data_IF_280346210927
#
_entry.id   IF_280346210927
#
_cell.length_a   1.000
_cell.length_b   1.000
_cell.length_c   1.000
_cell.angle_alpha   90.00
_cell.angle_beta   90.00
_cell.angle_gamma   90.00
#
_symmetry.space_group_name_H-M   'P 1'
#
loop_
_entity.id
_entity.type
_entity.pdbx_description
1 polymer ?
#
# COMPACT_ATOMS: atom_id res chain seq x y z
N UNK A 1 27.56 -15.55 10.02
CA UNK A 1 27.19 -15.97 8.60
C UNK A 1 27.15 -14.73 8.13
N UNK A 2 27.80 -14.02 7.07
CA UNK A 2 28.20 -12.59 6.06
C UNK A 2 26.64 -11.90 6.39
N UNK A 3 26.96 -10.97 6.17
CA UNK A 3 25.38 -9.81 6.11
C UNK A 3 24.90 -10.04 4.72
N UNK A 4 25.63 -10.56 3.83
CA UNK A 4 25.46 -11.18 2.20
C UNK A 4 24.49 -11.97 1.94
N UNK A 5 24.98 -12.84 2.98
CA UNK A 5 24.51 -14.68 2.81
C UNK A 5 22.79 -14.24 3.44
N UNK A 6 22.68 -13.75 4.70
CA UNK A 6 21.34 -13.23 5.40
C UNK A 6 20.54 -12.70 4.74
N UNK A 7 20.93 -11.72 3.91
CA UNK A 7 20.40 -10.77 3.07
C UNK A 7 19.19 -11.46 1.84
N UNK A 8 20.44 -12.53 1.20
CA UNK A 8 20.17 -12.69 -0.30
C UNK A 8 18.99 -14.16 0.43
N UNK A 9 19.33 -14.86 1.71
CA UNK A 9 18.37 -15.75 2.01
C UNK A 9 16.87 -15.10 2.25
N UNK A 10 16.99 -13.95 3.17
CA UNK A 10 15.95 -13.44 2.85
C UNK A 10 14.77 -12.65 1.42
N UNK A 11 15.69 -12.84 0.62
CA UNK A 11 15.32 -12.34 -0.93
C UNK A 11 14.59 -13.86 -0.96
N UNK A 12 15.48 -14.83 -1.05
CA UNK A 12 14.63 -16.05 -1.87
C UNK A 12 13.42 -16.22 -0.70
N UNK A 13 13.25 -16.01 0.79
CA UNK A 13 11.91 -16.08 1.22
C UNK A 13 11.05 -15.21 0.90
N UNK A 14 11.42 -13.77 0.45
CA UNK A 14 10.27 -12.81 -0.10
C UNK A 14 10.12 -13.52 -1.53
N UNK A 15 11.07 -14.31 -2.08
CA UNK A 15 10.48 -14.32 -3.59
C UNK A 15 9.48 -15.66 -3.34
N UNK A 16 9.50 -16.72 -2.51
CA UNK A 16 8.54 -17.89 -2.03
C UNK A 16 7.42 -17.24 -1.63
N UNK A 17 7.18 -16.06 -1.15
CA UNK A 17 6.00 -15.50 -0.52
C UNK A 17 5.29 -14.84 -1.32
N UNK A 18 5.58 -14.26 -2.35
CA UNK A 18 5.04 -13.63 -3.46
C UNK A 18 4.82 -14.50 -4.50
N UNK A 19 5.49 -15.69 -5.06
CA UNK A 19 5.18 -16.74 -5.39
C UNK A 19 3.68 -17.40 -5.27
N UNK A 20 3.52 -17.54 -3.88
CA UNK A 20 2.92 -18.33 -3.24
C UNK A 20 1.25 -17.42 -3.66
N UNK A 21 1.77 -16.62 -3.08
CA UNK A 21 0.62 -15.38 -2.78
C UNK A 21 0.07 -15.25 -4.75
N UNK A 22 0.82 -15.25 -5.72
CA UNK A 22 0.52 -14.51 -6.91
C UNK A 22 -0.42 -16.20 -7.51
N UNK A 23 -0.15 -16.88 -6.47
CA UNK A 23 -0.62 -18.41 -6.96
C UNK A 23 0.04 -18.95 -8.24
N UNK A 24 1.09 -18.56 -9.10
CA UNK A 24 1.97 -18.68 -10.35
C UNK A 24 3.67 -18.58 -9.89
N UNK A 25 4.08 -19.25 -10.49
CA UNK A 25 5.79 -18.78 -10.28
C UNK A 25 5.74 -17.54 -10.98
N UNK A 26 6.81 -16.34 -10.53
CA UNK A 26 7.06 -15.48 -11.06
C UNK A 26 7.39 -15.50 -12.48
N UNK A 27 8.42 -16.36 -13.20
CA UNK A 27 8.83 -16.80 -14.45
C UNK A 27 7.93 -17.72 -15.12
N UNK A 28 6.21 -17.53 -15.03
CA UNK A 28 5.08 -18.48 -15.54
C UNK A 28 4.39 -17.24 -16.43
N UNK A 29 3.71 -18.47 -17.36
CA UNK A 29 2.56 -17.19 -18.04
C UNK A 29 1.52 -16.67 -16.89
N UNK A 30 1.19 -16.04 -17.49
CA UNK A 30 -0.08 -15.17 -16.57
C UNK A 30 -1.14 -16.14 -16.78
N UNK A 31 -1.42 -16.57 -15.89
CA UNK A 31 -2.87 -17.59 -15.87
C UNK A 31 -4.29 -16.80 -16.72
N UNK A 32 -4.74 -17.10 -17.33
CA UNK A 32 -5.76 -16.69 -18.35
C UNK A 32 -6.61 -16.03 -17.11
N UNK A 33 -7.65 -15.05 -17.00
CA UNK A 33 -7.91 -14.31 -16.30
C UNK A 33 -9.28 -15.18 -15.60
N UNK A 34 -9.18 -15.68 -14.61
CA UNK A 34 -10.44 -16.44 -14.06
C UNK A 34 -10.19 -15.78 -12.79
N UNK A 35 -9.19 -14.74 -12.25
CA UNK A 35 -9.62 -13.89 -11.08
C UNK A 35 -11.35 -13.30 -10.56
N UNK A 36 -11.87 -14.70 -10.15
CA UNK A 36 -12.83 -14.23 -9.77
C UNK A 36 -12.64 -12.97 -8.53
N UNK A 37 -13.46 -11.69 -8.45
CA UNK A 37 -13.68 -10.79 -7.70
C UNK A 37 -12.36 -11.20 -6.12
N UNK A 38 -11.62 -10.52 -6.69
CA UNK A 38 -10.47 -10.62 -5.46
C UNK A 38 -10.87 -9.58 -4.27
N UNK A 39 -11.12 -10.21 -2.97
CA UNK A 39 -11.80 -9.65 -2.34
C UNK A 39 -10.50 -8.52 -1.63
N UNK A 40 -11.30 -7.27 -1.25
CA UNK A 40 -10.15 -6.12 -0.51
C UNK A 40 -9.44 -6.47 0.27
N UNK A 41 -9.66 -7.29 1.12
CA UNK A 41 -8.61 -8.16 2.33
C UNK A 41 -7.68 -8.80 1.50
N UNK A 42 -7.82 -9.57 0.75
CA UNK A 42 -6.98 -10.24 0.22
C UNK A 42 -6.18 -9.07 -0.94
N UNK A 43 -6.65 -8.32 -1.70
CA UNK A 43 -5.66 -7.57 -2.44
C UNK A 43 -4.79 -6.57 -1.40
N UNK A 44 -5.27 -6.03 -0.04
CA UNK A 44 -4.45 -5.38 0.86
C UNK A 44 -3.29 -6.65 1.35
N UNK A 45 -3.69 -7.51 1.79
CA UNK A 45 -2.45 -8.64 1.70
C UNK A 45 -1.37 -8.98 0.63
N UNK A 46 -1.76 -9.42 -0.40
CA UNK A 46 -0.83 -8.94 -1.61
C UNK A 46 -0.17 -7.68 -1.98
N UNK A 47 -0.65 -6.64 -1.31
CA UNK A 47 -0.03 -5.58 -1.36
C UNK A 47 1.10 -5.23 -0.25
N UNK A 48 0.92 -5.51 0.58
CA UNK A 48 1.50 -5.75 1.92
C UNK A 48 2.84 -7.14 1.68
N UNK A 49 2.65 -8.07 0.92
CA UNK A 49 3.91 -9.10 0.86
C UNK A 49 4.93 -8.22 -0.48
N UNK A 50 3.72 -7.47 -1.61
CA UNK A 50 4.65 -7.00 -2.64
C UNK A 50 5.77 -5.68 -1.63
N UNK A 51 5.15 -4.98 -0.89
CA UNK A 51 5.64 -3.74 -0.38
C UNK A 51 6.96 -4.26 0.77
N UNK A 52 6.46 -5.68 1.19
CA UNK A 52 7.93 -6.43 2.19
C UNK A 52 8.51 -6.61 1.26
N UNK A 53 8.56 -7.35 -0.03
CA UNK A 53 9.56 -8.13 -0.98
C UNK A 53 10.19 -6.26 -0.81
N UNK A 54 9.99 -5.20 -1.65
CA UNK A 54 10.69 -3.93 -1.88
C UNK A 54 11.50 -3.44 -1.18
N UNK A 55 10.58 -3.08 0.27
CA UNK A 55 11.49 -2.59 1.59
C UNK A 55 12.72 -3.82 1.97
N UNK A 56 12.58 -5.38 1.84
CA UNK A 56 13.90 -6.16 2.51
C UNK A 56 14.60 -5.78 1.43
N UNK A 57 14.56 -5.90 -0.05
CA UNK A 57 15.49 -5.65 -1.34
C UNK A 57 16.42 -4.36 -1.16
N UNK A 58 15.67 -3.00 -0.28
CA UNK A 58 15.90 -1.62 -0.16
C UNK A 58 17.15 -1.74 0.65
N UNK A 59 16.90 -2.82 1.62
CA UNK A 59 18.30 -2.79 2.51
C UNK A 59 19.37 -3.87 2.76
N UNK A 60 19.51 -3.27 0.91
CA UNK A 60 21.48 -4.16 0.09
C UNK A 60 22.18 -3.87 1.16
N UNK A 61 23.12 -4.49 1.49
CA UNK A 61 24.42 -4.17 2.54
C UNK A 61 25.55 -3.17 1.16
N UNK A 62 25.37 -2.07 1.99
CA UNK A 62 26.80 -1.35 1.11
C UNK A 62 27.98 -1.55 0.49
N UNK A 63 28.20 -2.66 1.19
CA UNK A 63 29.44 -3.60 0.35
C UNK A 63 29.23 -4.11 -0.97
N UNK A 64 27.74 -4.43 -1.12
CA UNK A 64 27.60 -5.36 -2.47
C UNK A 64 27.45 -4.44 -3.58
N UNK A 65 27.24 -2.76 -3.81
CA UNK A 65 27.87 -2.30 -4.41
C UNK A 65 29.09 -2.29 -5.56
N UNK A 66 30.13 -3.15 -5.21
CA UNK A 66 31.32 -2.38 -5.04
C UNK A 66 32.11 -3.88 -6.50
N UNK A 67 31.39 -4.89 -6.20
CA UNK A 67 32.21 -6.24 -6.59
C UNK A 67 31.69 -6.61 -7.74
N UNK A 68 31.79 -6.31 -8.80
CA UNK A 68 31.48 -6.89 -10.22
C UNK A 68 31.76 -8.44 -10.98
N UNK A 69 32.91 -8.74 -9.60
CA UNK A 69 33.33 -10.13 -10.53
C UNK A 69 32.76 -11.72 -9.13
N UNK A 70 31.88 -11.09 -8.11
CA UNK A 70 31.51 -11.47 -7.01
C UNK A 70 30.30 -12.86 -7.55
N UNK A 71 29.72 -13.75 -6.97
CA UNK A 71 29.16 -14.10 -7.14
C UNK A 71 27.58 -13.71 -6.20
N UNK A 72 27.75 -12.39 -5.27
CA UNK A 72 27.02 -11.52 -4.71
C UNK A 72 26.42 -10.92 -5.92
N UNK A 73 27.69 -9.88 -6.67
CA UNK A 73 26.85 -9.67 -7.70
C UNK A 73 26.06 -9.99 -8.71
N UNK A 74 26.22 -11.74 -8.88
CA UNK A 74 25.31 -12.16 -10.08
C UNK A 74 23.66 -12.41 -8.89
N UNK A 75 23.70 -12.85 -7.21
CA UNK A 75 22.59 -13.01 -7.05
C UNK A 75 21.82 -11.57 -6.98
N UNK A 76 22.41 -10.18 -6.69
CA UNK A 76 21.61 -9.23 -6.75
C UNK A 76 21.12 -8.80 -8.16
N UNK A 77 22.06 -9.41 -8.99
CA UNK A 77 21.26 -8.86 -10.59
C UNK A 77 20.00 -9.88 -10.53
N UNK A 78 20.36 -11.23 -10.46
CA UNK A 78 18.65 -12.14 -10.45
C UNK A 78 17.64 -11.39 -9.22
N UNK A 79 18.07 -10.85 -8.21
CA UNK A 79 17.04 -10.50 -7.45
C UNK A 79 16.40 -9.17 -8.06
N UNK A 80 17.25 -8.51 -9.08
CA UNK A 80 17.16 -7.05 -10.02
C UNK A 80 15.81 -7.68 -10.81
N UNK A 81 16.31 -9.07 -11.54
CA UNK A 81 15.15 -9.75 -12.42
C UNK A 81 13.80 -9.88 -11.96
N UNK A 82 13.74 -10.40 -10.67
CA UNK A 82 12.76 -10.29 -9.99
C UNK A 82 11.60 -9.53 -9.59
N UNK A 83 12.50 -8.49 -9.17
CA UNK A 83 12.19 -7.25 -9.14
C UNK A 83 11.26 -6.82 -10.28
N UNK A 84 11.55 -6.30 -11.02
CA UNK A 84 10.96 -5.93 -12.41
C UNK A 84 9.51 -6.67 -12.38
N UNK A 85 9.30 -8.12 -12.07
CA UNK A 85 7.97 -8.49 -11.81
C UNK A 85 7.21 -8.71 -10.94
N UNK A 86 7.87 -8.55 -9.71
CA UNK A 86 7.25 -8.38 -8.44
C UNK A 86 6.66 -6.31 -8.76
N UNK A 87 7.98 -5.41 -9.67
CA UNK A 87 7.17 -3.87 -9.76
C UNK A 87 5.70 -4.14 -10.67
N UNK A 88 5.61 -4.88 -11.61
CA UNK A 88 4.50 -5.34 -11.98
C UNK A 88 3.19 -5.31 -11.84
N UNK A 89 3.10 -6.25 -10.35
CA UNK A 89 2.62 -6.71 -10.01
C UNK A 89 2.11 -5.22 -8.52
N UNK A 90 3.46 -4.81 -8.09
CA UNK A 90 2.68 -3.58 -7.15
C UNK A 90 2.07 -2.70 -8.23
N UNK A 91 2.58 -2.29 -9.65
CA UNK A 91 1.38 -1.04 -10.14
C UNK A 91 0.20 -1.77 -10.44
N UNK A 92 -0.20 -2.99 -10.54
CA UNK A 92 -1.84 -3.78 -10.73
C UNK A 92 -2.05 -3.69 -9.17
N UNK A 93 -1.93 -3.47 -8.13
CA UNK A 93 -2.15 -3.80 -7.01
C UNK A 93 -2.24 -2.11 -6.77
N UNK A 94 -1.72 -1.05 -7.10
CA UNK A 94 -1.80 0.02 -6.70
C UNK A 94 -2.88 0.42 -7.11
N UNK A 95 -3.10 0.32 -8.47
CA UNK A 95 -3.80 0.51 -9.84
C UNK A 95 -5.37 0.37 -9.38
N UNK A 96 -5.26 -0.84 -8.84
CA UNK A 96 -6.83 -1.93 -8.69
C UNK A 96 -7.28 -1.07 -7.04
N UNK A 97 -6.21 -0.59 -6.03
CA UNK A 97 -6.84 -0.39 -5.14
C UNK A 97 -7.17 0.95 -4.88
N UNK A 98 -6.49 1.65 -5.74
CA UNK A 98 -6.63 3.51 -6.36
C UNK A 98 -8.17 3.13 -6.79
N UNK A 99 -7.89 2.70 -7.71
CA UNK A 99 -9.78 2.15 -8.11
C UNK A 99 -10.71 2.66 -7.14
N UNK A 100 -10.67 1.42 -6.58
CA UNK A 100 -11.74 1.26 -5.02
C UNK A 100 -11.95 2.32 -3.98
N UNK A 101 -11.26 3.18 -4.03
CA UNK A 101 -10.93 4.21 -2.90
C UNK A 101 -11.61 5.13 -2.81
N UNK A 102 -12.93 5.15 -3.73
CA UNK A 102 -14.21 5.76 -3.07
C UNK A 102 -15.07 5.04 -2.28
N UNK A 103 -15.04 3.75 -2.14
CA UNK A 103 -15.71 2.83 -1.53
C UNK A 103 -14.94 1.76 -0.30
N UNK A 104 -13.62 2.29 -0.57
CA UNK A 104 -12.70 1.86 0.86
C UNK A 104 -13.60 2.70 2.00
N UNK A 105 -13.30 2.10 3.83
CA UNK A 105 -13.32 2.16 4.63
C UNK A 105 -12.19 3.82 4.77
N UNK A 106 -12.33 4.55 5.90
CA UNK A 106 -11.39 4.98 6.50
C UNK A 106 -10.30 4.86 6.53
N UNK A 107 -10.35 3.17 7.56
CA UNK A 107 -9.31 2.07 7.79
C UNK A 107 -8.38 1.87 6.72
N UNK A 108 -9.07 1.46 5.70
CA UNK A 108 -8.46 0.55 4.51
C UNK A 108 -7.67 1.45 3.79
N UNK A 109 -8.68 3.13 3.95
CA UNK A 109 -7.63 3.79 3.25
C UNK A 109 -5.89 4.98 3.67
N UNK A 110 -6.22 4.28 5.30
CA UNK A 110 -5.06 4.70 6.00
C UNK A 110 -4.23 3.51 5.59
N UNK A 111 -4.79 2.30 5.68
CA UNK A 111 -3.91 0.95 5.46
C UNK A 111 -3.08 1.16 4.07
N UNK A 112 -3.93 1.79 3.16
CA UNK A 112 -3.37 1.20 1.63
C UNK A 112 -2.36 2.97 1.63
N UNK A 113 -2.70 4.02 2.48
CA UNK A 113 -1.84 5.07 2.33
C UNK A 113 -0.72 4.47 2.95
N UNK A 114 -0.59 3.71 3.71
CA UNK A 114 0.54 3.32 4.73
C UNK A 114 1.79 2.82 4.07
N UNK A 115 0.93 1.34 3.49
CA UNK A 115 1.94 0.38 2.35
C UNK A 115 2.37 1.58 1.49
N UNK A 116 1.42 2.07 0.96
CA UNK A 116 2.35 3.14 -0.40
C UNK A 116 3.60 4.04 0.05
N UNK A 117 3.19 4.63 1.30
CA UNK A 117 4.26 5.54 1.71
C UNK A 117 5.64 4.58 2.11
N UNK A 118 5.14 3.46 2.89
CA UNK A 118 6.53 2.62 2.86
C UNK A 118 7.44 2.46 1.55
N UNK A 119 6.60 2.20 0.15
CA UNK A 119 7.11 1.81 -1.21
C UNK A 119 8.18 3.07 -1.64
N UNK A 120 7.47 4.23 -1.56
CA UNK A 120 8.25 5.04 -1.77
C UNK A 120 9.07 5.46 -0.92
N UNK A 121 9.32 5.39 0.44
CA UNK A 121 10.48 5.27 1.14
C UNK A 121 11.59 4.49 0.68
N UNK A 122 11.09 3.19 0.10
CA UNK A 122 12.04 2.68 -0.44
C UNK A 122 12.49 2.92 -1.96
N UNK A 123 11.96 4.20 -2.91
CA UNK A 123 12.42 4.41 -3.95
C UNK A 123 13.88 4.52 -4.46
N UNK A 124 14.24 5.47 -3.50
CA UNK A 124 16.04 5.65 -4.22
C UNK A 124 16.84 4.38 -3.70
N UNK A 125 16.75 3.69 -2.40
CA UNK A 125 17.62 2.80 -2.68
C UNK A 125 17.30 1.36 -3.39
N UNK A 126 16.01 1.12 -3.94
CA UNK A 126 15.59 0.60 -4.97
C UNK A 126 16.21 0.99 -6.88
N UNK A 127 15.92 2.34 -6.59
CA UNK A 127 16.39 2.84 -8.25
C UNK A 127 17.77 2.64 -8.33
N UNK A 128 18.88 3.01 -7.28
CA UNK A 128 20.67 2.95 -7.52
C UNK A 128 21.05 1.18 -7.34
N UNK A 129 19.90 0.00 -6.97
CA UNK A 129 20.19 -1.22 -7.54
C UNK A 129 19.95 -1.25 -8.88
N UNK A 130 18.88 -1.06 -9.33
CA UNK A 130 18.51 -1.24 -10.82
C UNK A 130 19.69 -0.85 -12.42
N UNK A 131 20.34 0.15 -11.70
CA UNK A 131 20.92 0.93 -12.50
C UNK A 131 20.78 1.20 -13.57
N UNK A 132 20.35 2.06 -14.00
CA UNK A 132 19.93 2.37 -15.59
C UNK A 132 18.65 1.90 -16.15
N UNK A 133 18.19 0.62 -15.84
CA UNK A 133 17.36 -0.67 -16.65
C UNK A 133 16.03 -0.20 -16.95
N UNK A 134 15.63 0.28 -15.95
CA UNK A 134 14.02 1.05 -17.04
C UNK A 134 13.78 2.38 -16.47
N UNK A 135 13.50 3.28 -16.63
CA UNK A 135 12.70 4.47 -16.58
C UNK A 135 11.31 4.17 -16.17
N UNK A 136 11.00 3.60 -14.52
CA UNK A 136 9.58 3.18 -13.95
C UNK A 136 8.89 4.51 -13.49
N UNK A 137 9.02 5.66 -14.30
CA UNK A 137 8.20 6.88 -14.25
C UNK A 137 7.06 6.78 -14.06
N UNK A 138 6.31 5.82 -14.59
CA UNK A 138 4.87 5.67 -14.58
C UNK A 138 4.38 4.87 -13.48
N UNK A 139 5.14 4.34 -12.65
CA UNK A 139 5.09 3.18 -11.30
C UNK A 139 4.83 4.79 -9.83
N UNK A 140 5.94 5.06 -10.31
CA UNK A 140 6.12 6.51 -9.18
C UNK A 140 5.07 7.22 -9.86
N UNK A 141 4.88 7.85 -10.53
CA UNK A 141 3.59 8.41 -10.90
C UNK A 141 2.41 8.27 -10.11
N UNK A 142 1.78 7.09 -10.64
CA UNK A 142 0.93 6.05 -10.43
C UNK A 142 0.42 6.13 -9.10
N UNK A 143 1.98 6.08 -8.27
CA UNK A 143 1.78 6.36 -6.43
C UNK A 143 1.72 7.33 -5.74
N UNK A 144 2.42 8.93 -6.35
CA UNK A 144 1.97 9.89 -6.39
C UNK A 144 0.58 10.08 -6.34
N UNK A 145 -0.19 10.05 -7.59
CA UNK A 145 -1.62 10.29 -8.32
C UNK A 145 -2.43 10.08 -6.97
N UNK A 146 -1.98 8.68 -6.68
CA UNK A 146 -2.95 7.50 -5.43
C UNK A 146 -2.77 8.24 -4.33
N UNK A 147 -2.09 8.28 -3.95
CA UNK A 147 -1.42 9.18 -2.84
C UNK A 147 -1.83 11.06 -2.33
N UNK A 148 -2.60 11.06 -2.89
CA UNK A 148 -2.92 12.56 -3.23
C UNK A 148 -4.89 12.31 -3.83
N UNK A 149 -5.00 11.22 -3.97
CA UNK A 149 -6.22 10.83 -4.45
C UNK A 149 -7.14 10.42 -2.77
N UNK A 150 -6.11 9.33 -2.28
CA UNK A 150 -6.51 8.80 -0.68
C UNK A 150 -6.44 9.73 0.16
N UNK A 151 -5.72 10.66 0.17
CA UNK A 151 -5.88 12.01 1.00
C UNK A 151 -6.99 13.17 0.99
N UNK A 152 -7.32 13.22 -0.27
CA UNK A 152 -8.89 14.08 -0.23
C UNK A 152 -10.00 13.28 -0.33
N UNK A 153 -9.81 11.92 -0.40
CA UNK A 153 -11.23 10.75 0.25
C UNK A 153 -11.11 11.18 1.41
N UNK A 154 -10.21 11.05 2.24
CA UNK A 154 -9.80 10.74 3.82
C UNK A 154 -10.20 11.81 4.22
N UNK A 155 -10.30 13.01 3.73
CA UNK A 155 -10.37 14.90 4.28
C UNK A 155 -11.89 14.84 3.49
N UNK A 156 -12.46 14.17 3.00
CA UNK A 156 -13.96 14.50 2.64
C UNK A 156 -14.67 13.52 3.50
N UNK A 157 -14.19 12.37 3.87
CA UNK A 157 -14.81 11.31 5.19
C UNK A 157 -14.64 12.12 5.87
N UNK A 158 -13.41 12.82 6.72
CA UNK A 158 -14.15 13.86 7.94
C UNK A 158 -14.90 14.61 7.74
N UNK A 159 -14.63 15.57 6.90
CA UNK A 159 -15.59 16.68 6.69
C UNK A 159 -17.01 15.95 6.95
N UNK A 160 -17.35 14.75 5.99
CA UNK A 160 -19.02 14.29 6.03
C UNK A 160 -19.30 13.94 7.27
N UNK A 161 -17.99 13.55 8.38
CA UNK A 161 -18.42 12.96 9.45
C UNK A 161 -18.81 13.84 10.63
N UNK A 162 -18.21 15.24 10.58
CA UNK A 162 -18.14 16.20 10.87
C UNK A 162 -19.19 17.39 10.91
N UNK A 163 -19.86 17.34 9.93
CA UNK A 163 -21.34 17.97 9.32
C UNK A 163 -22.26 16.85 10.31
N UNK A 164 -22.25 15.34 9.99
CA UNK A 164 -23.49 14.41 10.62
C UNK A 164 -23.22 14.89 12.47
N UNK A 165 -22.29 14.93 12.49
CA UNK A 165 -22.01 15.43 14.22
C UNK A 165 -22.64 16.84 15.11
N UNK A 166 -22.41 17.45 13.84
CA UNK A 166 -22.54 18.51 14.12
C UNK A 166 -24.59 19.08 13.92
N UNK A 167 -24.66 18.19 12.92
CA UNK A 167 -26.25 18.29 12.89
C UNK A 167 -26.97 17.01 13.29
N UNK A 168 -26.64 16.21 14.32
CA UNK A 168 -27.48 15.69 15.02
C UNK A 168 -27.05 16.42 16.46
N UNK A 169 -25.81 16.91 16.62
CA UNK A 169 -26.02 17.74 18.01
C UNK A 169 -26.89 19.05 18.17
N UNK A 170 -27.21 19.43 16.42
CA UNK A 170 -28.03 20.82 16.82
C UNK A 170 -29.75 19.82 17.00
N UNK A 171 -29.83 19.21 16.74
CA UNK A 171 -30.69 18.20 16.95
C UNK A 171 -31.42 17.96 18.04
N UNK A 172 -30.21 17.65 18.68
CA UNK A 172 -30.48 16.78 20.03
C UNK A 172 -30.57 18.51 20.55
N UNK A 173 -29.87 19.36 20.79
CA UNK A 173 -29.75 20.85 21.64
C UNK A 173 -31.64 21.36 21.05
N UNK A 174 -32.17 21.04 19.93
CA UNK A 174 -33.55 21.64 19.87
C UNK A 174 -34.43 20.91 20.90
N UNK A 175 -34.00 19.55 21.10
CA UNK A 175 -35.40 19.04 21.31
C UNK A 175 -34.94 18.79 23.12
N UNK A 176 -33.42 19.43 23.97
CA UNK A 176 -33.50 19.81 25.19
C UNK A 176 -34.19 20.89 25.75
N UNK A 177 -34.22 21.80 24.22
CA UNK A 177 -34.62 23.53 24.57
C UNK A 177 -36.17 23.31 24.68
N UNK A 178 -36.93 22.11 24.02
CA UNK A 178 -38.74 21.95 23.91
C UNK A 178 -39.07 21.14 25.14
N UNK A 179 -37.67 20.40 25.78
CA UNK A 179 -38.30 19.64 27.02
C UNK A 179 -37.97 21.27 28.06
N UNK A 180 -37.25 21.66 28.51
CA UNK A 180 -37.29 22.89 29.25
C UNK A 180 -38.21 23.72 29.51
N UNK A 181 -38.55 24.28 27.91
CA UNK A 181 -40.26 24.96 27.87
C UNK A 181 -41.02 24.30 28.44
N UNK A 182 -41.11 22.90 28.07
CA UNK A 182 -42.59 22.29 29.14
C UNK A 182 -42.45 22.33 30.83
N UNK A 183 -41.25 22.18 30.86
CA UNK A 183 -41.10 21.40 32.23
C UNK A 183 -41.15 23.22 33.00
N UNK A 184 -40.75 24.17 32.45
CA UNK A 184 -41.07 25.17 32.92
C UNK A 184 -42.99 26.02 33.22
N UNK A 185 -43.25 25.55 32.12
CA UNK A 185 -44.88 25.89 31.64
C UNK A 185 -45.93 25.10 32.80
N UNK A 186 -45.45 23.41 33.29
CA UNK A 186 -45.73 23.06 33.64
C UNK A 186 -45.52 23.18 35.16
N UNK A 187 -45.08 23.86 35.45
CA UNK A 187 -44.75 24.34 37.50
C UNK A 187 -45.59 25.59 37.76
N UNK A 188 -46.25 26.43 37.09
CA UNK A 188 -46.85 27.49 37.56
C UNK A 188 -48.55 27.35 37.60
N UNK A 189 -48.62 26.29 38.11
CA UNK A 189 -49.90 26.11 37.96
C UNK A 189 -50.37 25.81 40.39
#
# INVERSE_FOLDING_TARGET
MSASVRWYAGMLEQNMMVSRMLGYHLHSPPRSNNRNKVSDSDLFKEMDDLVNFADHLSTVPASLYLQHESLVYEAVRLVSEDYRLVQREIFVRVAELGARTTVLSLSECTHFLNSINRLDGCKERVSLLLVNRNRNDDLWDLIKETKENLVATMEKEKEGKMVVIAAVGNESRKLTGFSELYRLASRGR
#
